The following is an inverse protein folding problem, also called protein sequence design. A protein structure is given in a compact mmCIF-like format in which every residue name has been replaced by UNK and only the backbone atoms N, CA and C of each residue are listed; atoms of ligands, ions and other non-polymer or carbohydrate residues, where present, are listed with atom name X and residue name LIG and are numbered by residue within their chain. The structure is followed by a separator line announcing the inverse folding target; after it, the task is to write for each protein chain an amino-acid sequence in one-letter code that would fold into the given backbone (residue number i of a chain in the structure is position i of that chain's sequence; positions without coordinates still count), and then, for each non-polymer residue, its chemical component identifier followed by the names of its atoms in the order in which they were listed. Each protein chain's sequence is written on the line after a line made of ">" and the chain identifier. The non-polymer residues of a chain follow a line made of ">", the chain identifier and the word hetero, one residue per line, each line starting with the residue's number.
data_IF_875170511613
#
_entry.id   IF_875170511613
#
_cell.length_a   1.000
_cell.length_b   1.000
_cell.length_c   1.000
_cell.angle_alpha   90.00
_cell.angle_beta   90.00
_cell.angle_gamma   90.00
#
_symmetry.space_group_name_H-M   'P 1'
#
loop_
_entity.id
_entity.type
_entity.pdbx_description
1 polymer ?
#
# COMPACT_ATOMS: atom_id res chain seq x y z
N UNK A 1 -18.63 0.22 -22.15
CA UNK A 1 -17.94 -0.08 -21.62
C UNK A 1 -17.44 -0.13 -20.18
N UNK A 2 -17.75 -0.13 -19.80
CA UNK A 2 -17.38 -0.64 -18.76
C UNK A 2 -16.16 -0.19 -18.78
N UNK A 3 -15.19 0.47 -18.44
CA UNK A 3 -14.08 -0.16 -18.02
C UNK A 3 -13.83 -0.79 -16.50
N UNK A 4 -13.28 -2.07 -16.36
CA UNK A 4 -13.17 -2.18 -15.20
C UNK A 4 -11.77 -1.31 -14.52
N UNK A 5 -11.98 -0.58 -13.49
CA UNK A 5 -10.77 -0.24 -12.85
C UNK A 5 -11.04 -0.86 -12.01
N UNK A 6 -9.38 -1.20 -11.52
CA UNK A 6 -8.78 -1.91 -10.55
C UNK A 6 -8.91 -1.57 -9.43
N UNK A 7 -9.64 -2.25 -8.68
CA UNK A 7 -9.56 -1.09 -7.26
C UNK A 7 -8.56 -1.72 -5.96
N UNK A 8 -7.52 -1.06 -5.60
CA UNK A 8 -6.86 -1.32 -4.76
C UNK A 8 -7.21 -1.76 -3.59
N UNK A 9 -6.32 -3.59 -3.59
CA UNK A 9 -6.90 -4.01 -2.15
C UNK A 9 -6.47 -3.52 -1.05
N UNK A 10 -6.94 -3.45 -0.08
CA UNK A 10 -6.79 -2.48 1.71
C UNK A 10 -5.60 -3.14 2.15
N UNK A 11 -5.51 -4.35 1.99
CA UNK A 11 -4.24 -5.02 2.31
C UNK A 11 -2.98 -4.76 2.18
N UNK A 12 -2.73 -4.61 0.89
CA UNK A 12 -1.63 -4.35 -0.63
C UNK A 12 -1.95 -2.78 0.17
N UNK A 13 -2.83 -2.04 0.27
CA UNK A 13 -2.17 -0.54 0.45
C UNK A 13 -1.47 -0.62 1.87
N UNK A 14 -1.88 -1.46 3.09
CA UNK A 14 -1.20 -1.51 4.24
C UNK A 14 0.23 -2.20 3.58
N UNK A 15 0.34 -2.79 2.87
CA UNK A 15 1.80 -3.59 2.58
C UNK A 15 2.70 -2.51 2.13
N UNK A 16 2.11 -1.25 1.55
CA UNK A 16 2.60 -0.30 1.11
C UNK A 16 3.11 0.51 2.20
N UNK A 17 1.79 1.12 2.76
CA UNK A 17 2.66 2.10 3.69
C UNK A 17 3.40 1.43 5.12
N UNK A 18 3.30 0.39 5.09
CA UNK A 18 4.36 -0.56 6.40
C UNK A 18 5.68 -0.63 5.97
N UNK A 19 5.88 -0.38 4.51
CA UNK A 19 6.96 -0.79 4.04
C UNK A 19 7.31 0.91 3.40
N UNK A 20 7.04 1.80 3.53
CA UNK A 20 7.39 2.77 3.07
C UNK A 20 7.44 3.48 4.40
N UNK A 21 6.80 3.36 5.31
CA UNK A 21 6.61 4.37 6.66
C UNK A 21 7.40 4.06 7.85
N UNK A 22 7.30 3.00 7.85
CA UNK A 22 8.38 2.14 9.39
C UNK A 22 9.41 1.48 8.67
N UNK A 23 10.41 1.06 9.84
CA UNK A 23 11.32 0.39 9.93
C UNK A 23 11.17 -1.31 9.71
N UNK A 24 9.73 -1.63 9.61
CA UNK A 24 9.44 -3.36 9.88
C UNK A 24 10.24 -3.73 7.98
N UNK A 25 10.94 -5.20 8.88
CA UNK A 25 11.11 -5.89 7.65
C UNK A 25 10.16 -6.45 6.86
N UNK A 26 10.42 -7.08 5.16
CA UNK A 26 9.11 -7.32 4.95
C UNK A 26 8.76 -8.35 5.77
N UNK A 27 9.58 -9.38 6.40
CA UNK A 27 9.07 -10.74 6.65
C UNK A 27 8.63 -10.23 8.22
N UNK A 28 8.62 -9.33 8.76
CA UNK A 28 7.85 -8.90 9.78
C UNK A 28 6.47 -8.17 9.53
N UNK A 29 6.63 -7.79 8.13
CA UNK A 29 5.03 -7.15 7.89
C UNK A 29 4.37 -8.29 7.29
N UNK A 30 4.75 -9.19 6.71
CA UNK A 30 4.21 -10.57 6.71
C UNK A 30 3.72 -11.36 7.31
N UNK A 31 4.06 -11.04 8.70
CA UNK A 31 3.62 -11.83 10.15
C UNK A 31 2.54 -11.24 10.56
N UNK A 32 2.61 -9.73 10.47
CA UNK A 32 1.58 -8.50 11.31
C UNK A 32 0.52 -9.16 10.27
N UNK A 33 0.29 -9.41 8.95
CA UNK A 33 -0.68 -9.15 8.10
C UNK A 33 -1.50 -10.71 7.64
N UNK A 34 -1.21 -11.57 8.88
CA UNK A 34 -1.70 -12.97 8.76
C UNK A 34 -0.69 -13.80 7.66
N UNK A 35 0.42 -14.22 8.76
CA UNK A 35 1.55 -15.00 8.56
C UNK A 35 1.82 -15.23 6.46
N UNK A 36 1.64 -13.89 6.24
CA UNK A 36 1.90 -13.70 4.48
C UNK A 36 3.85 -14.02 4.32
N UNK A 37 4.21 -14.30 3.48
CA UNK A 37 4.82 -14.42 3.00
C UNK A 37 5.79 -13.25 2.49
N UNK A 38 7.30 -12.65 2.38
CA UNK A 38 7.72 -11.91 2.35
C UNK A 38 7.47 -11.61 0.58
N UNK A 39 7.68 -12.44 -0.14
CA UNK A 39 7.39 -12.13 -1.91
C UNK A 39 5.74 -11.64 -1.78
N UNK A 40 4.74 -12.35 -0.70
CA UNK A 40 3.31 -11.50 -0.99
C UNK A 40 3.53 -9.90 -0.87
N UNK A 41 4.32 -9.61 0.06
CA UNK A 41 4.78 -8.32 0.66
C UNK A 41 4.74 -7.19 -0.56
N UNK A 42 6.16 -7.43 -1.00
CA UNK A 42 6.67 -7.49 -2.49
C UNK A 42 5.62 -7.06 -2.95
N UNK A 43 5.28 -8.29 -3.59
CA UNK A 43 4.14 -7.90 -4.87
C UNK A 43 3.32 -7.23 -4.70
N UNK A 44 2.67 -6.96 -3.13
CA UNK A 44 1.80 -6.13 -2.71
C UNK A 44 1.97 -4.52 -2.85
N UNK A 45 3.21 -4.40 -2.00
CA UNK A 45 3.76 -3.14 -2.49
C UNK A 45 3.97 -2.23 -3.75
N UNK A 46 4.39 -3.36 -4.86
CA UNK A 46 5.01 -2.84 -5.82
C UNK A 46 3.53 -2.94 -6.98
N UNK A 47 2.68 -3.60 -6.47
CA UNK A 47 1.23 -3.35 -7.26
C UNK A 47 0.78 -1.82 -7.11
N UNK A 48 0.95 -1.28 -5.31
CA UNK A 48 0.03 -0.31 -4.83
C UNK A 48 1.10 1.23 -6.06
N UNK A 49 2.20 0.24 -5.86
CA UNK A 49 3.37 1.78 -6.30
C UNK A 49 3.17 1.78 -7.84
N UNK A 50 2.83 0.82 -7.93
CA UNK A 50 2.58 0.87 -9.95
C UNK A 50 0.88 1.46 -9.97
N UNK A 51 0.14 0.88 -9.09
CA UNK A 51 -0.95 2.01 -9.70
C UNK A 51 -0.98 3.21 -9.42
N UNK A 52 0.03 3.89 -8.83
CA UNK A 52 -0.32 5.00 -8.03
C UNK A 52 0.05 6.40 -9.31
N UNK A 53 1.43 5.14 -10.27
CA UNK A 53 1.37 5.98 -11.64
C UNK A 53 0.51 6.56 -12.13
N UNK A 54 -0.81 5.66 -12.32
CA UNK A 54 -1.90 6.16 -13.00
C UNK A 54 -3.47 6.20 -12.46
N UNK A 55 -3.45 6.29 -11.27
CA UNK A 55 -4.61 6.33 -10.55
C UNK A 55 -4.71 7.34 -9.82
N UNK A 56 -5.01 8.72 -10.13
CA UNK A 56 -4.89 9.91 -9.81
C UNK A 56 -5.78 9.78 -8.20
N UNK A 57 -6.81 9.11 -8.51
CA UNK A 57 -7.81 8.98 -7.21
C UNK A 57 -7.19 8.28 -5.86
N UNK A 58 -6.78 7.33 -6.08
CA UNK A 58 -5.63 6.52 -5.48
C UNK A 58 -4.64 7.04 -5.00
N UNK A 59 -4.43 7.42 -5.26
CA UNK A 59 -2.91 9.00 -5.04
C UNK A 59 -3.51 9.78 -3.98
N UNK A 60 -4.57 10.44 -4.30
CA UNK A 60 -5.04 11.46 -3.35
C UNK A 60 -5.34 11.19 -2.32
N UNK A 61 -5.98 9.96 -2.45
CA UNK A 61 -6.65 8.89 -1.30
C UNK A 61 -5.43 9.17 0.15
N UNK A 62 -4.52 7.94 -0.70
CA UNK A 62 -3.34 7.67 -0.16
C UNK A 62 -2.91 9.01 0.61
N UNK A 63 -2.68 10.33 0.00
CA UNK A 63 -1.92 11.64 0.32
C UNK A 63 -2.61 11.57 1.86
N UNK A 64 -3.80 12.04 1.89
CA UNK A 64 -4.98 12.17 2.64
C UNK A 64 -4.23 11.21 3.83
N UNK A 65 -4.81 10.15 3.89
CA UNK A 65 -3.77 9.04 4.54
C UNK A 65 -2.64 9.48 5.59
N UNK A 66 -1.76 9.30 4.52
CA UNK A 66 -0.49 9.80 4.87
C UNK A 66 -0.14 11.32 5.78
N UNK A 67 -0.89 12.05 5.53
CA UNK A 67 -1.37 13.43 5.86
C UNK A 67 -1.51 13.06 7.76
N UNK A 68 -2.83 11.87 7.84
CA UNK A 68 -3.25 12.05 8.75
C UNK A 68 -2.35 11.44 10.22
N UNK A 69 -1.62 10.56 9.20
CA UNK A 69 -0.68 9.18 10.21
C UNK A 69 0.72 10.37 10.73
N UNK A 70 0.91 11.16 9.65
CA UNK A 70 2.06 12.13 9.94
C UNK A 70 1.74 13.55 9.57
N UNK A 71 0.89 14.35 10.30
CA UNK A 71 0.81 15.85 9.94
C UNK A 71 1.70 16.32 10.76
N UNK A 72 1.39 17.19 9.59
CA UNK A 72 3.23 18.04 9.38
C UNK A 72 2.81 19.10 11.37
N UNK A 73 3.81 19.08 11.81
CA UNK A 73 4.02 20.04 12.79
C UNK A 73 4.29 21.37 12.70
#
# INVERSE_FOLDING_TARGET
>A
KKKNKEIANPRQICMYLSRKYTDYSLQNIGKIMGNRDHTTVIHGHDKINKMLETDETLKSNLDIIIKKLNPPT
#
